data_IF_505645301719
#
_entry.id   IF_505645301719
#
_cell.length_a   1.000
_cell.length_b   1.000
_cell.length_c   1.000
_cell.angle_alpha   90.00
_cell.angle_beta   90.00
_cell.angle_gamma   90.00
#
_symmetry.space_group_name_H-M   'P 1'
#
loop_
_entity.id
_entity.type
_entity.pdbx_description
1 polymer ?
#
# COMPACT_ATOMS: atom_id res chain seq x y z
N UNK A 1 33.78 -4.57 -10.33
CA UNK A 1 33.82 -2.53 -10.50
C UNK A 1 34.76 -2.07 -10.17
N UNK A 2 34.76 -0.29 -11.01
CA UNK A 2 35.97 0.20 -10.53
C UNK A 2 36.56 0.45 -8.88
N UNK A 3 36.20 0.88 -8.08
CA UNK A 3 36.34 0.11 -6.39
C UNK A 3 36.45 -0.84 -6.28
N UNK A 4 36.06 -2.26 -6.87
CA UNK A 4 36.92 -3.07 -6.10
C UNK A 4 38.42 -3.57 -7.00
N UNK A 5 38.49 -2.90 -8.25
CA UNK A 5 39.49 -3.06 -8.51
C UNK A 5 40.84 -2.06 -7.87
N UNK A 6 40.04 -0.43 -7.08
CA UNK A 6 40.80 0.49 -6.12
C UNK A 6 40.93 -0.09 -4.93
N UNK A 7 40.26 -0.88 -4.13
CA UNK A 7 41.12 -2.24 -2.96
C UNK A 7 41.78 -2.83 -3.06
N UNK A 8 41.89 -4.24 -4.12
CA UNK A 8 42.61 -4.81 -4.55
C UNK A 8 44.45 -3.79 -4.71
N UNK A 9 44.44 -2.81 -5.08
CA UNK A 9 45.69 -2.16 -5.44
C UNK A 9 45.84 -1.11 -4.35
N UNK A 10 45.14 -1.23 -3.64
CA UNK A 10 45.04 0.10 -2.49
C UNK A 10 46.30 -0.18 -1.09
N UNK A 11 46.22 0.40 -0.33
CA UNK A 11 46.59 0.53 1.09
C UNK A 11 45.88 -0.31 2.25
N UNK A 12 45.55 -0.91 2.83
CA UNK A 12 44.21 -0.95 3.77
C UNK A 12 43.54 -0.31 4.35
N UNK A 13 43.95 1.39 4.43
CA UNK A 13 42.96 2.47 4.46
C UNK A 13 41.95 2.71 3.56
N UNK A 14 42.90 2.98 2.16
CA UNK A 14 42.34 2.90 0.78
C UNK A 14 41.18 1.82 0.42
N UNK A 15 41.51 0.64 0.91
CA UNK A 15 40.70 -0.91 0.99
C UNK A 15 39.71 -0.34 1.65
N UNK A 16 39.29 0.30 3.11
CA UNK A 16 38.82 -0.28 3.79
C UNK A 16 37.81 1.32 3.08
N UNK A 17 37.90 2.31 2.66
CA UNK A 17 37.06 3.32 2.12
C UNK A 17 36.28 2.89 0.85
N UNK A 18 37.22 2.40 0.18
CA UNK A 18 36.43 1.26 -0.80
C UNK A 18 35.35 0.82 -1.10
N UNK A 19 35.37 -0.44 0.20
CA UNK A 19 34.11 -0.80 0.86
C UNK A 19 33.33 -0.21 1.28
N UNK A 20 33.87 0.96 2.51
CA UNK A 20 32.37 1.53 2.85
C UNK A 20 31.99 2.35 1.54
N UNK A 21 32.63 2.91 0.79
CA UNK A 21 32.09 3.87 -0.53
C UNK A 21 30.69 2.49 -1.56
N UNK A 22 31.11 1.24 -1.18
CA UNK A 22 30.23 0.32 -2.04
C UNK A 22 28.95 -0.28 -1.27
N UNK A 23 29.36 -0.08 -0.39
CA UNK A 23 27.97 -0.28 0.68
C UNK A 23 27.31 0.54 0.87
N UNK A 24 28.22 1.78 0.80
CA UNK A 24 26.67 3.63 0.05
C UNK A 24 26.09 2.92 -0.91
N UNK A 25 26.67 2.33 -1.91
CA UNK A 25 26.04 2.74 -3.00
C UNK A 25 24.99 1.22 -3.41
N UNK A 26 25.63 0.31 -3.01
CA UNK A 26 24.51 -1.01 -2.83
C UNK A 26 22.96 -1.21 -3.35
N UNK A 27 22.97 0.20 -1.96
CA UNK A 27 20.76 -0.03 -1.95
C UNK A 27 20.20 0.78 -3.34
N UNK A 28 21.48 1.39 -3.68
CA UNK A 28 21.08 2.30 -4.80
C UNK A 28 21.03 1.01 -6.13
N UNK A 29 22.02 0.54 -6.54
CA UNK A 29 22.16 -0.65 -7.42
C UNK A 29 21.15 -1.47 -7.42
N UNK A 30 20.92 -1.98 -5.94
CA UNK A 30 19.88 -3.06 -5.69
C UNK A 30 18.34 -2.31 -6.23
N UNK A 31 17.94 -1.23 -5.96
CA UNK A 31 16.97 -0.48 -6.06
C UNK A 31 16.86 -0.28 -7.72
N UNK A 32 17.88 0.28 -7.94
CA UNK A 32 17.54 0.14 -9.67
C UNK A 32 17.51 -1.12 -10.16
N UNK A 33 18.13 -2.15 -10.16
CA UNK A 33 17.68 -3.42 -10.54
C UNK A 33 16.61 -3.23 -10.34
N UNK A 34 15.79 -3.47 -8.99
CA UNK A 34 14.32 -3.84 -9.03
C UNK A 34 13.66 -2.72 -10.18
N UNK A 35 13.72 -1.63 -10.03
CA UNK A 35 12.96 -0.77 -10.73
C UNK A 35 13.34 -1.01 -12.72
N UNK A 36 14.23 -1.56 -12.95
CA UNK A 36 14.52 -1.99 -14.52
C UNK A 36 13.88 -3.44 -14.47
N UNK A 37 13.52 -4.73 -13.46
CA UNK A 37 12.72 -5.41 -13.40
C UNK A 37 11.18 -5.03 -13.53
N UNK A 38 10.84 -4.45 -12.65
CA UNK A 38 9.28 -3.69 -12.33
C UNK A 38 9.23 -3.25 -13.91
N UNK A 39 9.59 -2.44 -14.94
CA UNK A 39 9.56 -1.84 -16.16
C UNK A 39 9.56 -2.80 -16.95
N UNK A 40 10.24 -4.31 -17.14
CA UNK A 40 10.15 -5.29 -18.06
C UNK A 40 9.47 -6.13 -17.84
N UNK A 41 9.30 -6.95 -16.61
CA UNK A 41 8.35 -7.87 -16.49
C UNK A 41 7.36 -7.47 -15.56
N UNK A 42 6.59 -5.93 -15.49
CA UNK A 42 5.52 -5.75 -14.60
C UNK A 42 5.12 -6.00 -13.20
N UNK A 43 6.00 -7.23 -12.90
CA UNK A 43 5.68 -7.83 -11.42
C UNK A 43 6.17 -6.84 -10.17
N UNK A 44 5.22 -6.83 -9.36
CA UNK A 44 6.06 -6.09 -8.25
C UNK A 44 5.74 -6.89 -7.45
N UNK A 45 7.28 -6.99 -6.65
CA UNK A 45 7.28 -7.65 -5.24
C UNK A 45 7.31 -6.77 -3.97
N UNK A 46 5.79 -6.52 -4.01
CA UNK A 46 5.85 -5.63 -2.66
C UNK A 46 6.74 -6.03 -1.13
N UNK A 47 7.03 -7.11 -0.74
CA UNK A 47 7.60 -8.23 0.05
C UNK A 47 9.44 -7.38 -0.39
N UNK A 48 9.56 -7.75 -1.15
CA UNK A 48 11.45 -7.02 -1.82
C UNK A 48 11.79 -5.41 -1.20
N UNK A 49 10.10 -5.05 -1.89
CA UNK A 49 10.56 -3.82 -1.57
C UNK A 49 10.18 -3.02 -0.11
N UNK A 50 9.52 -3.89 0.50
CA UNK A 50 9.17 -3.64 2.00
C UNK A 50 10.88 -3.51 2.84
N UNK A 51 11.33 -5.19 2.24
CA UNK A 51 12.63 -5.29 2.74
C UNK A 51 13.45 -4.53 2.32
N UNK A 52 13.77 -3.61 0.98
CA UNK A 52 14.50 -2.88 0.52
C UNK A 52 14.46 -1.44 1.57
N UNK A 53 12.92 -1.26 2.17
CA UNK A 53 12.67 -0.05 2.53
C UNK A 53 13.53 -0.12 3.91
N UNK A 54 13.03 -1.13 4.63
CA UNK A 54 13.53 -1.35 5.74
C UNK A 54 14.97 -1.35 6.26
N UNK A 55 16.23 -2.24 4.86
CA UNK A 55 17.40 -2.42 5.07
C UNK A 55 18.09 -0.35 4.86
N UNK A 56 17.51 0.25 4.32
CA UNK A 56 17.75 1.55 4.00
C UNK A 56 17.61 2.65 4.56
N UNK A 57 17.21 1.95 5.78
CA UNK A 57 17.08 2.98 7.38
C UNK A 57 18.13 3.28 7.73
N UNK A 58 19.04 3.90 7.81
CA UNK A 58 20.37 4.54 8.33
C UNK A 58 21.46 5.19 7.25
N UNK A 59 20.97 4.76 5.63
CA UNK A 59 22.81 4.49 4.86
C UNK A 59 22.54 6.18 4.39
N UNK A 60 21.75 7.45 4.70
CA UNK A 60 22.26 8.83 4.08
C UNK A 60 21.14 9.10 3.16
N UNK A 61 20.66 8.80 2.81
CA UNK A 61 19.69 8.42 1.26
C UNK A 61 18.22 8.75 1.76
N UNK A 62 17.68 9.53 2.06
CA UNK A 62 16.39 9.93 2.77
C UNK A 62 15.15 9.60 1.44
N UNK A 63 15.79 9.90 0.53
CA UNK A 63 15.32 10.23 -0.89
C UNK A 63 15.14 8.77 -1.92
N UNK A 64 15.84 7.96 -1.58
CA UNK A 64 15.36 6.78 -1.80
C UNK A 64 14.39 6.14 -0.76
N UNK A 65 14.61 6.15 0.58
CA UNK A 65 13.80 5.99 0.93
C UNK A 65 12.20 6.35 0.87
N UNK A 66 12.12 7.63 0.38
CA UNK A 66 10.59 8.09 0.43
C UNK A 66 10.25 7.46 -1.18
N UNK A 67 10.86 7.40 -2.17
CA UNK A 67 10.69 6.69 -3.79
C UNK A 67 10.13 5.35 -2.99
N UNK A 68 10.85 4.19 -2.68
CA UNK A 68 10.37 3.10 -1.92
C UNK A 68 8.88 2.83 -1.11
N UNK A 69 8.74 3.71 -0.24
CA UNK A 69 7.51 3.86 0.41
C UNK A 69 6.16 4.28 -0.30
N UNK A 70 6.70 5.26 -1.04
CA UNK A 70 5.54 5.73 -2.37
C UNK A 70 4.95 4.69 -3.36
N UNK A 71 5.85 4.35 -3.90
CA UNK A 71 5.91 2.65 -4.72
C UNK A 71 5.35 1.29 -3.94
N UNK A 72 5.09 1.58 -2.38
CA UNK A 72 4.74 0.63 -1.92
C UNK A 72 3.41 0.85 -1.73
N UNK A 73 3.13 2.36 -1.40
CA UNK A 73 2.09 2.58 -1.61
C UNK A 73 0.71 2.69 -2.54
N UNK A 74 1.83 3.35 -4.39
CA UNK A 74 1.18 3.25 -5.04
C UNK A 74 0.83 1.88 -5.73
N UNK A 75 1.31 0.91 -5.32
CA UNK A 75 1.13 -0.54 -5.41
C UNK A 75 0.13 -1.19 -4.97
N UNK A 76 0.11 -0.75 -3.42
CA UNK A 76 -0.90 -1.70 -2.97
C UNK A 76 -2.23 -0.42 -3.36
N UNK A 77 -2.46 0.60 -3.87
CA UNK A 77 -3.36 1.50 -4.33
C UNK A 77 -4.08 0.43 -5.63
N UNK A 78 -2.63 0.48 -6.51
CA UNK A 78 -3.28 -0.89 -8.03
C UNK A 78 -3.91 -1.69 -7.37
N UNK A 79 -3.67 -2.95 -6.57
CA UNK A 79 -3.75 -4.38 -5.63
C UNK A 79 -5.13 -3.79 -5.64
N UNK A 80 -5.49 -2.89 -4.35
CA UNK A 80 -7.09 -2.36 -3.91
C UNK A 80 -7.96 -2.24 -5.44
N UNK A 81 -7.33 -1.00 -6.29
CA UNK A 81 -8.41 -0.94 -7.29
C UNK A 81 -8.88 -2.27 -8.33
N UNK A 82 -8.01 -3.40 -8.24
CA UNK A 82 -8.77 -4.23 -8.78
C UNK A 82 -9.72 -5.15 -7.65
N UNK A 83 -9.25 -5.30 -6.58
CA UNK A 83 -10.19 -5.86 -5.43
C UNK A 83 -11.77 -5.11 -5.73
N UNK A 84 -11.92 -6.17 -6.32
CA UNK A 84 -13.59 -5.26 -6.80
C UNK A 84 -15.04 -6.32 -5.73
N UNK A 85 -14.48 -7.07 -4.88
CA UNK A 85 -15.62 -8.05 -4.56
C UNK A 85 -14.86 -8.91 -3.48
N UNK A 86 -14.96 -8.94 -1.97
CA UNK A 86 -14.98 -9.84 -1.32
C UNK A 86 -15.53 -11.17 -0.72
N UNK A 87 -15.69 -12.51 -0.44
CA UNK A 87 -16.33 -13.47 0.44
C UNK A 87 -16.14 -13.58 1.63
N UNK A 88 -17.87 -13.24 2.37
CA UNK A 88 -17.53 -13.28 3.61
C UNK A 88 -18.77 -14.57 4.20
N UNK A 89 -18.93 -15.58 5.06
CA UNK A 89 -19.52 -16.25 5.22
C UNK A 89 -20.37 -17.25 3.94
N UNK A 90 -19.63 -17.42 2.57
CA UNK A 90 -20.75 -17.86 1.38
C UNK A 90 -21.02 -16.92 0.57
N UNK A 91 -20.89 -15.57 0.93
CA UNK A 91 -21.76 -14.53 0.10
C UNK A 91 -20.57 -13.56 -0.31
N UNK A 92 -20.70 -13.39 -1.76
CA UNK A 92 -19.92 -11.93 -2.35
C UNK A 92 -20.48 -10.69 -2.31
N UNK A 93 -19.61 -9.97 -1.61
CA UNK A 93 -20.24 -8.69 -1.61
C UNK A 93 -19.16 -7.72 -2.23
N UNK A 94 -19.93 -6.91 -3.62
CA UNK A 94 -19.13 -6.12 -4.21
C UNK A 94 -18.56 -5.02 -3.38
N UNK A 95 -17.31 -4.26 -3.44
CA UNK A 95 -16.92 -3.77 -2.95
C UNK A 95 -16.57 -2.13 -3.43
N UNK A 96 -17.50 -1.19 -3.45
CA UNK A 96 -17.53 0.23 -4.52
C UNK A 96 -16.71 1.13 -4.13
N UNK A 97 -16.13 0.98 -2.76
CA UNK A 97 -15.72 1.72 -2.16
C UNK A 97 -14.16 1.83 -1.75
N UNK A 98 -13.37 2.66 -2.92
CA UNK A 98 -11.68 2.67 -2.60
C UNK A 98 -10.93 2.51 -1.38
N UNK A 99 -11.23 3.13 -0.75
CA UNK A 99 -10.51 3.63 0.49
C UNK A 99 -10.67 2.27 1.64
N UNK A 100 -12.30 1.54 1.37
CA UNK A 100 -12.12 0.62 1.93
C UNK A 100 -11.75 -0.71 1.69
N UNK A 101 -11.71 -0.76 -0.26
CA UNK A 101 -10.84 -1.42 -0.52
C UNK A 101 -9.54 -1.44 -0.40
N UNK A 102 -8.51 -0.80 0.30
CA UNK A 102 -7.15 -0.43 0.31
C UNK A 102 -7.39 -0.91 1.64
N UNK A 103 -7.83 -0.70 2.95
CA UNK A 103 -8.13 -0.81 4.05
C UNK A 103 -8.11 -2.42 4.52
N UNK A 104 -9.14 -3.02 3.53
CA UNK A 104 -9.45 -4.74 3.41
C UNK A 104 -8.09 -5.22 3.00
N UNK A 105 -7.15 -4.38 2.12
CA UNK A 105 -6.43 -5.08 1.83
C UNK A 105 -4.82 -5.10 2.58
N UNK A 106 -5.01 -3.98 3.45
CA UNK A 106 -4.08 -3.97 4.45
C UNK A 106 -4.35 -5.12 5.43
N UNK A 107 -5.54 -5.19 6.07
CA UNK A 107 -5.95 -6.06 6.95
C UNK A 107 -5.10 -7.39 6.55
N UNK A 108 -5.69 -7.85 5.64
CA UNK A 108 -5.74 -8.95 4.62
C UNK A 108 -3.76 -9.44 4.61
N UNK A 109 -3.23 -8.31 4.22
CA UNK A 109 -1.64 -8.28 4.19
C UNK A 109 -0.76 -8.58 5.35
N UNK A 110 -1.70 -7.76 6.41
CA UNK A 110 -1.19 -8.09 7.68
C UNK A 110 -1.33 -9.47 8.54
N UNK A 111 -2.64 -9.74 8.04
CA UNK A 111 -2.76 -11.42 8.78
C UNK A 111 -2.17 -12.59 7.86
N UNK A 112 -1.96 -12.23 6.88
CA UNK A 112 -0.78 -13.27 5.72
C UNK A 112 0.38 -13.06 6.51
N UNK A 113 0.72 -11.87 6.75
CA UNK A 113 2.34 -12.01 7.46
C UNK A 113 2.53 -12.84 8.78
N UNK A 114 1.45 -12.48 9.66
CA UNK A 114 0.85 -12.75 10.80
C UNK A 114 1.14 -14.36 10.67
N UNK A 115 0.59 -15.02 9.97
CA UNK A 115 0.69 -16.89 9.33
C UNK A 115 2.19 -16.98 8.96
N UNK A 116 2.73 -16.25 8.76
CA UNK A 116 4.35 -16.09 7.95
C UNK A 116 5.54 -16.17 9.33
N UNK A 117 5.20 -16.07 10.41
CA UNK A 117 5.82 -15.75 11.17
C UNK A 117 5.84 -17.10 12.29
N UNK A 118 5.17 -18.23 11.82
CA UNK A 118 5.46 -19.22 12.86
C UNK A 118 7.16 -19.82 12.87
N UNK A 119 7.75 -19.46 14.21
CA UNK A 119 9.03 -20.02 14.79
C UNK A 119 9.72 -18.35 15.01
N UNK A 120 8.82 -17.38 15.00
CA UNK A 120 9.27 -15.94 15.44
C UNK A 120 9.54 -16.34 16.94
N UNK A 121 9.83 -15.28 18.14
CA UNK A 121 9.94 -14.83 19.24
C UNK A 121 8.94 -14.48 19.55
N UNK A 122 8.15 -14.53 20.72
CA UNK A 122 6.59 -14.20 21.12
C UNK A 122 6.43 -12.68 21.09
N UNK A 123 7.47 -11.70 21.17
CA UNK A 123 7.60 -10.40 20.67
C UNK A 123 7.32 -9.83 19.59
N UNK A 124 8.01 -10.47 18.56
CA UNK A 124 8.01 -9.77 17.41
C UNK A 124 5.92 -10.32 16.97
N UNK A 125 5.70 -11.55 17.29
CA UNK A 125 4.59 -11.95 17.28
C UNK A 125 3.25 -10.77 17.53
N UNK A 126 3.97 -10.49 19.01
CA UNK A 126 2.69 -9.52 19.77
C UNK A 126 3.03 -8.65 18.83
N UNK A 127 4.18 -7.57 18.34
CA UNK A 127 4.03 -6.57 17.63
C UNK A 127 3.21 -6.66 16.29
N UNK A 128 3.41 -8.27 16.04
CA UNK A 128 2.05 -8.49 14.35
C UNK A 128 0.94 -8.26 14.66
N UNK A 129 0.45 -9.20 16.06
CA UNK A 129 -1.19 -8.78 16.23
C UNK A 129 -1.63 -7.59 16.17
N UNK A 130 -0.81 -6.50 17.77
CA UNK A 130 -1.45 -5.10 17.29
C UNK A 130 -1.19 -4.60 15.78
N UNK A 131 -0.52 -4.80 14.97
CA UNK A 131 -0.36 -4.16 13.25
C UNK A 131 -1.58 -4.50 12.74
N UNK A 132 -2.26 -6.21 13.31
CA UNK A 132 -2.80 -6.46 12.56
C UNK A 132 -4.46 -5.88 13.26
N UNK A 133 -4.23 -5.65 14.13
CA UNK A 133 -5.67 -5.23 15.14
C UNK A 133 -6.28 -3.84 14.97
N UNK A 134 -4.60 -2.98 14.25
CA UNK A 134 -4.63 -1.70 14.03
C UNK A 134 -5.21 -1.99 12.33
N UNK A 135 -5.04 -2.39 11.62
CA UNK A 135 -5.71 -2.59 10.44
C UNK A 135 -6.90 -2.82 10.29
N UNK A 136 -7.35 -4.00 10.68
CA UNK A 136 -8.77 -4.00 11.03
C UNK A 136 -9.81 -2.93 11.97
N UNK A 137 -9.63 -2.04 12.68
CA UNK A 137 -9.41 -0.98 13.10
C UNK A 137 -10.06 0.09 12.37
N UNK A 138 -9.04 0.15 11.57
CA UNK A 138 -9.17 1.39 10.76
C UNK A 138 -9.93 0.95 9.58
N UNK A 139 -10.02 -0.25 8.83
CA UNK A 139 -11.31 -0.95 7.86
C UNK A 139 -12.58 -0.54 8.51
N UNK A 140 -12.87 -0.95 9.71
CA UNK A 140 -14.40 -0.93 10.17
C UNK A 140 -14.62 0.66 10.60
N UNK A 141 -13.75 1.51 10.71
CA UNK A 141 -14.09 3.37 10.52
C UNK A 141 -14.63 3.13 9.14
N UNK A 142 -13.68 2.60 8.14
CA UNK A 142 -13.84 3.14 6.52
C UNK A 142 -14.88 2.55 6.30
N UNK A 143 -15.67 1.07 6.88
CA UNK A 143 -17.02 0.56 7.08
C UNK A 143 -18.11 1.05 7.31
N UNK A 144 -17.59 2.07 8.52
CA UNK A 144 -19.04 2.76 9.13
C UNK A 144 -19.07 4.20 8.24
N UNK A 145 -18.16 4.65 7.83
CA UNK A 145 -17.99 6.26 7.53
C UNK A 145 -18.80 5.58 5.97
N UNK A 146 -18.62 4.59 5.24
CA UNK A 146 -19.45 4.14 4.04
C UNK A 146 -20.34 3.95 4.34
N UNK A 147 -20.89 3.31 4.98
CA UNK A 147 -22.21 2.87 5.85
C UNK A 147 -23.07 4.88 5.92
N UNK A 148 -22.73 5.48 6.52
CA UNK A 148 -23.27 6.53 6.58
C UNK A 148 -23.53 7.70 5.14
N UNK A 149 -22.78 7.43 4.87
CA UNK A 149 -22.66 8.24 3.47
C UNK A 149 -23.57 7.57 2.44
N UNK A 150 -23.95 5.81 2.26
CA UNK A 150 -24.75 5.31 1.53
C UNK A 150 -26.03 5.44 2.17
N UNK A 151 -26.10 5.78 3.42
CA UNK A 151 -27.57 5.90 4.26
C UNK A 151 -28.00 7.56 3.59
N UNK A 152 -27.12 8.19 3.54
CA UNK A 152 -27.32 9.62 3.57
C UNK A 152 -27.73 9.84 1.81
N UNK A 153 -27.02 9.35 0.59
CA UNK A 153 -27.48 9.35 -0.63
C UNK A 153 -28.82 8.19 -0.48
N UNK A 154 -29.21 7.46 -0.20
CA UNK A 154 -30.69 6.71 -0.20
C UNK A 154 -31.55 8.12 0.19
N UNK A 155 -31.27 9.08 1.23
CA UNK A 155 -32.29 9.39 1.63
C UNK A 155 -32.43 10.74 0.93
N UNK A 156 -31.13 11.70 0.50
CA UNK A 156 -30.98 12.28 -1.02
C UNK A 156 -31.97 12.01 -2.08
N UNK A 157 -31.42 10.64 -2.75
CA UNK A 157 -32.53 10.54 -3.74
C UNK A 157 -34.02 9.99 -3.49
N UNK A 158 -33.97 9.70 -2.19
CA UNK A 158 -35.51 9.51 -1.64
C UNK A 158 -36.43 10.94 -1.45
N UNK A 159 -35.34 11.95 -1.00
CA UNK A 159 -36.01 13.12 -0.75
C UNK A 159 -36.61 13.95 -2.38
N UNK A 160 -34.93 13.81 -3.55
CA UNK A 160 -35.16 14.21 -4.07
C UNK A 160 -36.18 13.71 -5.62
N UNK A 161 -36.66 12.53 -5.37
CA UNK A 161 -38.00 11.49 -6.15
C UNK A 161 -39.04 11.93 -5.55
N UNK A 162 -39.03 12.38 -4.17
CA UNK A 162 -40.50 12.89 -3.70
C UNK A 162 -40.63 14.25 -3.59
N UNK A 163 -39.85 14.78 -4.04
CA UNK A 163 -40.32 16.73 -3.63
C UNK A 163 -39.77 17.31 -5.13
N UNK A 164 -39.13 16.75 -5.68
CA UNK A 164 -39.05 17.86 -7.44
C UNK A 164 -40.09 16.69 -8.11
N UNK A 165 -40.95 16.22 -8.16
CA UNK A 165 -41.58 16.05 -9.35
C UNK A 165 -42.99 17.39 -9.36
N UNK A 166 -43.49 18.02 -7.94
CA UNK A 166 -44.48 18.07 -7.88
C UNK A 166 -44.63 20.21 -7.81
N UNK A 167 -43.05 20.85 -8.16
CA UNK A 167 -43.45 22.34 -8.12
C UNK A 167 -42.77 23.05 -9.72
N UNK A 168 -43.21 21.89 -10.75
CA UNK A 168 -43.22 23.03 -12.06
C UNK A 168 -44.49 23.04 -12.60
N UNK A 169 -45.40 23.89 -12.65
CA UNK A 169 -46.45 23.93 -13.64
C UNK A 169 -45.85 23.94 -15.06
N UNK A 170 -46.48 23.56 -15.60
CA UNK A 170 -46.55 23.05 -17.33
C UNK A 170 -47.10 24.53 -17.74
N UNK A 171 -46.31 25.62 -18.00
CA UNK A 171 -47.15 27.27 -18.56
C UNK A 171 -47.10 27.09 -20.25
N UNK A 172 -47.45 26.05 -20.54
CA UNK A 172 -48.14 25.82 -21.72
C UNK A 172 -49.22 24.79 -22.19
N UNK A 173 -50.10 26.64 -21.95
CA UNK A 173 -51.54 26.06 -22.76
C UNK A 173 -52.52 27.21 -22.20
N UNK A 174 -52.71 28.05 -22.95
CA UNK A 174 -53.57 29.05 -23.01
C UNK A 174 -53.18 29.76 -24.50
N UNK A 175 -54.21 29.90 -25.19
CA UNK A 175 -54.12 30.59 -26.68
C UNK A 175 -54.15 31.70 -27.13
#
# INVERSE_FOLDING_TARGET
>A
AIYDKLSLAGTPHQEALCHAAMDEIDPNIRFCGYRLRLAKDGVVDVEELAKMSAANKGSGSDVLMREIELLIVQTRQAKAQDLKSITWRSKTLPLRNAKLATAILAAQDAAAELSRLDGSTSEIKLEQFDKVLQAYAEAEKHVTKALKEDAVMILHDFLEDVFLPKWMPESSHLS
#
